data_IF_109013281511
#
_entry.id   IF_109013281511
#
_cell.length_a   1.000
_cell.length_b   1.000
_cell.length_c   1.000
_cell.angle_alpha   90.00
_cell.angle_beta   90.00
_cell.angle_gamma   90.00
#
_symmetry.space_group_name_H-M   'P 1'
#
loop_
_entity.id
_entity.type
_entity.pdbx_description
1 polymer ?
#
# COMPACT_ATOMS: atom_id res chain seq x y z
N UNK A 1 9.21 7.62 32.41
CA UNK A 1 8.09 6.57 31.78
C UNK A 1 8.20 5.83 30.85
N UNK A 2 8.04 4.84 30.84
CA UNK A 2 8.55 3.79 29.59
C UNK A 2 8.09 4.18 28.42
N UNK A 3 8.95 4.56 27.35
CA UNK A 3 7.87 4.60 26.17
C UNK A 3 7.29 4.06 25.25
N UNK A 4 7.90 2.35 25.52
CA UNK A 4 7.53 1.31 25.07
C UNK A 4 5.78 0.69 25.91
N UNK A 5 5.80 1.22 27.16
CA UNK A 5 4.58 1.35 27.87
C UNK A 5 3.15 2.52 27.40
N UNK A 6 3.80 3.64 27.07
CA UNK A 6 3.11 4.53 26.69
C UNK A 6 2.42 3.91 24.99
N UNK A 7 3.69 3.71 24.56
CA UNK A 7 2.82 3.06 22.88
C UNK A 7 2.06 1.78 23.07
N UNK A 8 2.01 0.94 23.86
CA UNK A 8 0.72 -0.16 24.17
C UNK A 8 -0.19 0.93 24.55
N UNK A 9 -0.22 1.60 25.85
CA UNK A 9 -1.28 1.94 26.09
C UNK A 9 -2.22 2.66 25.01
N UNK A 10 -1.59 3.33 24.21
CA UNK A 10 -2.11 4.20 23.15
C UNK A 10 -2.49 2.84 22.12
N UNK A 11 -1.69 2.07 21.76
CA UNK A 11 -2.25 1.21 20.80
C UNK A 11 -3.70 0.45 21.13
N UNK A 12 -3.68 0.00 22.41
CA UNK A 12 -5.01 -0.73 22.74
C UNK A 12 -6.01 0.53 23.16
N UNK A 13 -5.90 1.57 23.33
CA UNK A 13 -6.65 2.25 23.42
C UNK A 13 -7.42 2.22 21.78
N UNK A 14 -6.59 2.86 21.15
CA UNK A 14 -6.77 2.94 19.83
C UNK A 14 -7.81 1.78 18.99
N UNK A 15 -7.25 0.95 19.83
CA UNK A 15 -8.02 -0.51 19.51
C UNK A 15 -9.36 -0.88 19.91
N UNK A 16 -9.46 -0.18 21.02
CA UNK A 16 -10.77 -0.37 22.39
C UNK A 16 -11.64 0.97 21.34
N UNK A 17 -11.49 2.19 20.91
CA UNK A 17 -12.11 3.21 20.19
C UNK A 17 -12.45 2.39 19.00
N UNK A 18 -12.21 1.67 18.34
CA UNK A 18 -12.29 0.72 17.02
C UNK A 18 -11.91 1.68 15.74
N UNK A 19 -10.63 2.53 16.04
CA UNK A 19 -10.24 3.25 14.90
C UNK A 19 -9.12 2.22 14.40
N UNK A 20 -8.66 2.29 13.26
CA UNK A 20 -8.11 1.69 11.67
C UNK A 20 -6.71 2.36 12.13
N UNK A 21 -5.35 1.87 12.50
CA UNK A 21 -4.13 2.88 12.47
C UNK A 21 -2.86 2.19 11.85
N UNK A 22 -2.53 2.60 10.68
CA UNK A 22 -1.26 2.46 9.91
C UNK A 22 -0.28 2.84 10.87
N UNK A 23 0.60 1.77 11.59
CA UNK A 23 1.72 2.13 12.48
C UNK A 23 2.75 1.70 11.79
N UNK A 24 3.70 2.78 12.00
CA UNK A 24 5.58 2.51 11.56
C UNK A 24 5.54 1.21 11.66
N UNK A 25 5.12 0.70 12.89
CA UNK A 25 5.99 -1.04 13.30
C UNK A 25 5.15 -2.32 12.19
N UNK A 26 3.82 -1.66 11.88
CA UNK A 26 2.92 -2.50 10.96
C UNK A 26 3.37 -2.21 9.51
N UNK A 27 3.71 -0.98 8.98
CA UNK A 27 4.00 -1.23 7.54
C UNK A 27 5.71 -1.88 7.69
N UNK A 28 6.00 -1.83 8.48
CA UNK A 28 7.53 -2.00 8.44
C UNK A 28 7.48 -3.40 8.29
N UNK A 29 6.41 -4.44 9.12
CA UNK A 29 6.58 -5.92 9.21
C UNK A 29 5.64 -6.14 8.52
N UNK A 30 5.22 -5.71 7.61
CA UNK A 30 4.16 -5.95 6.13
C UNK A 30 5.17 -5.91 5.13
N UNK A 31 6.02 -4.65 4.87
CA UNK A 31 6.95 -4.61 4.28
C UNK A 31 7.94 -5.58 3.88
N UNK A 32 8.55 -6.00 5.26
CA UNK A 32 8.95 -6.89 5.39
C UNK A 32 8.68 -8.06 4.84
N UNK A 33 7.70 -8.34 5.11
CA UNK A 33 6.90 -9.78 4.05
C UNK A 33 6.52 -9.76 3.03
N UNK A 34 6.37 -8.47 2.41
CA UNK A 34 6.31 -8.04 1.08
C UNK A 34 7.03 -8.36 0.16
N UNK A 35 8.41 -7.88 0.78
CA UNK A 35 10.27 -7.80 0.41
C UNK A 35 10.21 -9.79 0.03
N UNK A 36 10.24 -10.35 1.33
CA UNK A 36 10.56 -11.67 0.88
C UNK A 36 10.17 -12.82 0.21
N UNK A 37 8.61 -12.11 0.08
CA UNK A 37 7.69 -13.00 -1.33
C UNK A 37 7.96 -12.39 -2.70
N UNK A 38 8.51 -11.12 -2.40
CA UNK A 38 9.26 -10.73 -3.80
C UNK A 38 10.37 -11.31 -4.12
N UNK A 39 11.11 -11.63 -3.49
CA UNK A 39 12.76 -12.46 -3.59
C UNK A 39 12.52 -13.68 -4.14
N UNK A 40 11.31 -14.20 -3.69
CA UNK A 40 10.75 -15.56 -3.69
C UNK A 40 10.73 -15.88 -5.01
N UNK A 41 9.99 -15.02 -5.35
CA UNK A 41 9.58 -14.47 -7.15
C UNK A 41 10.34 -14.26 -7.93
N UNK A 42 11.79 -13.54 -7.77
CA UNK A 42 13.04 -13.16 -8.56
C UNK A 42 12.35 -11.73 -8.91
N UNK A 43 11.66 -11.06 -8.02
CA UNK A 43 11.52 -9.87 -8.07
C UNK A 43 12.32 -8.81 -7.40
N UNK A 44 12.43 -7.20 -8.14
CA UNK A 44 13.23 -6.44 -7.04
C UNK A 44 12.46 -4.98 -7.26
N UNK A 45 11.90 -5.38 -6.27
CA UNK A 45 10.51 -4.49 -5.76
C UNK A 45 11.16 -3.15 -4.88
N UNK A 46 10.08 -1.64 -5.51
CA UNK A 46 9.84 -0.96 -4.68
C UNK A 46 8.40 -0.93 -3.91
N UNK A 47 8.20 -1.08 -1.92
CA UNK A 47 7.23 -1.58 -1.53
C UNK A 47 7.07 0.05 -0.61
N UNK A 48 5.83 0.58 -0.78
CA UNK A 48 5.48 1.79 -0.14
C UNK A 48 3.94 1.66 0.43
N UNK A 49 4.05 2.05 1.96
CA UNK A 49 3.01 1.73 3.06
C UNK A 49 2.72 3.32 3.01
N UNK A 50 1.49 3.47 2.92
CA UNK A 50 0.48 4.88 3.39
C UNK A 50 -0.01 4.91 4.44
N UNK A 51 -0.39 5.75 5.47
CA UNK A 51 -1.46 6.05 5.74
C UNK A 51 -2.95 6.35 5.16
N UNK A 52 -4.02 6.73 5.99
CA UNK A 52 -5.53 7.27 5.56
C UNK A 52 -5.59 8.43 4.89
N UNK A 53 -4.43 9.33 5.18
CA UNK A 53 -4.36 10.26 4.85
C UNK A 53 -3.63 10.24 3.57
N UNK A 54 -2.97 9.20 2.74
CA UNK A 54 -2.62 9.07 1.54
C UNK A 54 -1.07 9.61 1.89
N UNK A 55 -0.63 9.74 2.91
CA UNK A 55 0.83 9.83 3.02
C UNK A 55 1.87 8.65 3.33
N UNK A 56 3.13 8.93 2.90
CA UNK A 56 3.85 7.55 3.06
C UNK A 56 4.67 7.56 4.80
N UNK A 57 4.16 5.77 5.07
CA UNK A 57 4.71 5.95 6.45
C UNK A 57 6.01 4.95 6.38
N UNK A 58 6.92 4.26 5.90
CA UNK A 58 7.65 3.52 4.94
C UNK A 58 7.55 3.09 3.61
N UNK A 59 8.52 2.83 3.13
CA UNK A 59 9.20 2.59 1.59
C UNK A 59 10.40 2.30 1.79
N UNK A 60 10.54 0.67 1.53
CA UNK A 60 11.28 0.16 0.97
C UNK A 60 11.94 0.08 -0.23
N UNK A 61 13.16 0.22 -0.78
CA UNK A 61 13.86 0.00 -1.86
C UNK A 61 14.87 -1.59 -2.15
N UNK A 62 14.50 -2.52 -2.71
CA UNK A 62 15.42 -3.59 -2.90
C UNK A 62 15.99 -3.00 -3.50
N UNK A 63 17.42 -3.86 -3.82
CA UNK A 63 18.84 -3.36 -4.21
C UNK A 63 18.09 -4.06 -5.75
N UNK A 64 18.50 -3.10 -6.91
CA UNK A 64 18.64 -3.47 -8.37
C UNK A 64 17.26 -2.43 -9.03
N UNK A 65 16.11 -2.55 -8.13
CA UNK A 65 14.72 -2.25 -8.26
C UNK A 65 15.26 -1.19 -9.65
N UNK A 66 14.09 -0.97 -10.29
CA UNK A 66 13.83 0.03 -11.45
C UNK A 66 13.96 1.79 -10.90
N UNK A 67 14.50 2.52 -10.75
CA UNK A 67 14.34 4.05 -10.53
C UNK A 67 13.22 4.59 -10.49
N UNK A 68 12.49 4.31 -11.75
CA UNK A 68 11.09 4.97 -11.36
C UNK A 68 9.93 4.31 -10.83
N UNK A 69 10.02 2.89 -10.42
CA UNK A 69 9.21 2.09 -9.42
C UNK A 69 9.15 3.27 -8.00
N UNK A 70 9.82 3.93 -7.57
CA UNK A 70 10.08 4.66 -5.93
C UNK A 70 8.76 5.10 -6.42
N UNK A 71 8.59 6.55 -7.32
CA UNK A 71 7.52 7.19 -7.34
C UNK A 71 6.30 6.11 -8.19
N UNK A 72 6.39 5.36 -8.59
CA UNK A 72 5.26 4.51 -8.97
C UNK A 72 4.52 3.77 -7.92
N UNK A 73 5.13 3.04 -7.20
CA UNK A 73 4.90 2.44 -5.60
C UNK A 73 4.09 3.30 -4.88
N UNK A 74 4.72 4.93 -4.89
CA UNK A 74 4.21 5.39 -3.57
C UNK A 74 2.79 5.90 -4.20
N UNK A 75 2.87 6.32 -5.41
CA UNK A 75 1.76 6.81 -6.71
C UNK A 75 0.53 5.43 -6.66
N UNK A 76 0.99 4.30 -6.27
CA UNK A 76 0.05 3.85 -6.77
C UNK A 76 -0.91 2.77 -4.63
N UNK A 77 0.07 3.15 -3.70
CA UNK A 77 -0.26 3.19 -2.30
C UNK A 77 -1.04 4.70 -2.17
N UNK A 78 -0.73 6.00 -2.65
CA UNK A 78 -1.78 7.60 -2.81
C UNK A 78 -2.71 6.83 -3.00
N UNK A 79 -2.96 6.46 -4.60
CA UNK A 79 -4.24 5.71 -5.05
C UNK A 79 -4.96 5.43 -4.54
N UNK A 80 -4.83 4.28 -4.04
CA UNK A 80 -5.44 3.29 -3.13
C UNK A 80 -6.01 3.92 -1.88
N UNK A 81 -5.04 4.91 -1.42
CA UNK A 81 -5.64 5.57 0.15
C UNK A 81 -6.37 6.32 -0.46
N UNK A 82 -6.34 7.25 -1.07
CA UNK A 82 -7.23 8.09 -1.81
C UNK A 82 -8.62 8.17 -2.47
N UNK A 83 -8.25 7.07 -3.07
CA UNK A 83 -9.79 6.29 -4.10
C UNK A 83 -10.62 5.32 -3.39
N UNK A 84 -10.13 5.01 -2.67
CA UNK A 84 -10.72 3.86 -1.28
C UNK A 84 -10.87 2.69 -1.78
N UNK A 85 -9.71 2.30 -3.26
CA UNK A 85 -10.24 1.15 -4.26
C UNK A 85 -8.72 0.44 -4.16
N UNK A 86 -8.61 -0.77 -5.16
CA UNK A 86 -7.27 -1.07 -5.59
C UNK A 86 -7.02 -0.58 -7.21
N UNK A 87 -5.75 -0.10 -7.09
CA UNK A 87 -5.44 -0.01 -8.39
C UNK A 87 -6.01 -0.64 -9.46
N UNK A 88 -5.96 -1.49 -9.13
CA UNK A 88 -6.38 -2.89 -10.13
C UNK A 88 -8.16 -2.68 -10.63
N UNK A 89 -8.56 -2.43 -9.82
CA UNK A 89 -10.38 -1.47 -9.64
C UNK A 89 -10.43 -0.64 -10.48
N UNK A 90 -9.40 0.35 -10.28
CA UNK A 90 -9.85 1.91 -10.68
C UNK A 90 -8.83 1.70 -12.26
N UNK A 91 -8.29 0.85 -12.54
CA UNK A 91 -7.89 0.19 -13.92
C UNK A 91 -9.15 0.21 -14.96
N UNK A 92 -9.81 -0.63 -14.58
CA UNK A 92 -11.65 -1.44 -14.98
C UNK A 92 -12.23 0.13 -15.51
N UNK A 93 -11.80 1.33 -14.34
CA UNK A 93 -13.01 2.38 -14.62
C UNK A 93 -12.30 3.39 -15.09
N UNK A 94 -10.79 3.39 -15.24
CA UNK A 94 -10.28 4.23 -15.80
C UNK A 94 -9.55 4.07 -17.97
N UNK A 95 -10.28 2.97 -17.97
CA UNK A 95 -9.81 2.77 -19.54
C UNK A 95 -10.53 3.31 -20.50
N UNK A 96 -10.22 3.59 -21.45
CA UNK A 96 -11.02 4.31 -22.65
C UNK A 96 -12.52 3.89 -22.76
N UNK A 97 -13.04 4.83 -22.94
CA UNK A 97 -14.63 4.86 -22.89
C UNK A 97 -15.35 4.50 -21.44
N UNK A 98 -14.17 4.47 -20.47
CA UNK A 98 -14.78 4.05 -19.25
C UNK A 98 -15.03 5.70 -18.56
N UNK A 99 -16.16 5.04 -17.16
CA UNK A 99 -16.21 6.59 -16.73
C UNK A 99 -15.32 7.55 -16.29
N UNK A 100 -14.40 6.93 -15.76
CA UNK A 100 -13.04 7.57 -15.33
C UNK A 100 -11.87 7.77 -15.81
N UNK A 101 -12.10 7.88 -17.31
CA UNK A 101 -11.13 7.93 -17.91
C UNK A 101 -10.54 9.33 -18.08
N UNK A 102 -9.27 9.50 -18.18
CA UNK A 102 -8.66 10.47 -17.99
C UNK A 102 -8.09 11.10 -16.79
N UNK A 103 -8.89 10.21 -15.38
CA UNK A 103 -8.40 10.15 -13.78
C UNK A 103 -7.06 10.42 -13.61
N UNK A 104 -5.90 9.70 -13.90
CA UNK A 104 -4.54 10.02 -14.10
C UNK A 104 -3.98 10.80 -14.04
N UNK A 105 -4.90 12.22 -15.29
CA UNK A 105 -3.96 13.43 -14.98
C UNK A 105 -4.47 14.82 -14.04
N UNK A 106 -5.35 13.91 -13.11
CA UNK A 106 -5.81 14.77 -12.30
C UNK A 106 -4.74 14.61 -11.16
N UNK A 107 -4.74 15.56 -9.54
CA UNK A 107 -4.02 15.08 -8.57
C UNK A 107 -2.35 14.91 -9.18
N UNK A 108 -2.11 16.20 -10.06
CA UNK A 108 -0.51 16.25 -10.45
C UNK A 108 0.20 15.41 -11.29
N UNK A 109 -1.19 14.42 -11.65
CA UNK A 109 -0.56 12.83 -12.26
C UNK A 109 -0.09 11.96 -11.46
N UNK A 110 -0.48 12.26 -10.13
CA UNK A 110 -0.30 11.09 -9.11
C UNK A 110 -1.03 9.56 -9.01
N UNK A 111 -2.26 9.55 -9.84
CA UNK A 111 -3.10 8.47 -9.83
C UNK A 111 -2.61 7.60 -10.73
N UNK A 112 -2.33 6.48 -10.04
CA UNK A 112 -1.87 5.27 -10.88
C UNK A 112 -3.21 4.53 -11.55
N UNK A 113 -3.36 3.92 -13.07
CA UNK A 113 -4.16 3.22 -13.42
C UNK A 113 -3.80 1.77 -13.87
N UNK A 114 -3.15 0.98 -12.64
CA UNK A 114 -2.83 0.03 -12.99
C UNK A 114 -2.53 -0.65 -11.54
N UNK A 115 -2.83 -2.15 -11.63
CA UNK A 115 -2.92 -2.77 -10.65
C UNK A 115 -1.08 -3.16 -9.88
N UNK A 116 -1.17 -2.85 -8.67
CA UNK A 116 -0.36 -2.79 -7.54
C UNK A 116 -0.34 -2.31 -6.29
N UNK A 117 -1.61 -1.53 -6.58
CA UNK A 117 -2.00 -0.82 -5.03
C UNK A 117 -3.07 -1.28 -4.54
N UNK A 118 -3.29 -1.51 -3.33
CA UNK A 118 -4.36 -2.22 -2.30
C UNK A 118 -4.61 -1.55 -1.24
N UNK A 119 -6.07 -1.30 -0.70
CA UNK A 119 -6.17 -0.79 0.30
C UNK A 119 -6.31 -1.82 1.74
N UNK A 120 -5.39 -1.51 2.87
CA UNK A 120 -5.23 -1.91 3.83
C UNK A 120 -6.34 -1.65 4.67
N UNK A 121 -7.14 -2.77 5.35
CA UNK A 121 -7.96 -3.26 6.59
C UNK A 121 -7.30 -3.65 7.72
N UNK A 122 -8.37 -3.09 8.71
CA UNK A 122 -8.16 -3.50 10.07
C UNK A 122 -10.36 -3.48 10.86
N UNK A 123 -10.13 -4.78 10.75
CA UNK A 123 -11.54 -5.37 11.08
C UNK A 123 -12.53 -4.43 10.32
N UNK A 124 -12.23 -4.59 8.70
CA UNK A 124 -13.02 -3.77 7.75
C UNK A 124 -13.03 -2.43 7.80
N UNK A 125 -12.17 -1.47 8.83
CA UNK A 125 -11.97 -0.16 8.26
C UNK A 125 -10.41 -0.03 7.80
N UNK A 126 -10.36 1.12 6.85
CA UNK A 126 -8.99 1.60 6.04
C UNK A 126 -7.98 1.75 7.05
N UNK A 127 -7.42 1.61 7.20
CA UNK A 127 -5.94 1.70 7.88
C UNK A 127 -4.89 2.38 6.80
N UNK A 128 -4.85 2.33 5.91
CA UNK A 128 -4.07 2.47 5.34
C UNK A 128 -4.26 1.97 3.64
N UNK A 129 -2.69 2.22 2.83
CA UNK A 129 -2.44 1.91 1.77
C UNK A 129 -1.46 0.69 1.03
N UNK A 130 -1.09 0.14 0.38
CA UNK A 130 0.20 -0.51 -0.16
C UNK A 130 0.00 -0.27 -1.30
N UNK A 131 1.50 -0.42 -2.00
CA UNK A 131 1.96 0.06 -3.50
C UNK A 131 3.20 -0.62 -3.57
N UNK A 132 3.11 -1.69 -4.69
CA UNK A 132 4.11 -2.36 -5.30
C UNK A 132 4.64 -2.10 -6.34
N UNK A 133 5.76 -1.70 -6.89
CA UNK A 133 5.97 -1.51 -8.06
C UNK A 133 8.00 -2.31 -8.58
N UNK A 134 8.00 -2.97 -9.84
CA UNK A 134 9.28 -3.64 -9.61
C UNK A 134 9.03 -4.81 -10.58
N UNK A 135 8.11 -5.29 -10.58
CA UNK A 135 7.85 -6.04 -11.65
C UNK A 135 7.16 -6.47 -13.07
N UNK A 136 6.54 -7.06 -13.58
CA UNK A 136 5.26 -7.17 -14.08
C UNK A 136 4.19 -6.88 -13.61
N UNK A 137 3.22 -6.53 -14.59
CA UNK A 137 1.47 -6.27 -14.06
C UNK A 137 1.00 -7.19 -13.38
N UNK A 138 1.40 -8.44 -13.45
CA UNK A 138 0.63 -9.63 -13.07
C UNK A 138 1.85 -9.81 -11.46
N UNK A 139 2.83 -9.36 -12.04
CA UNK A 139 3.46 -9.16 -10.22
C UNK A 139 3.76 -8.74 -9.21
N UNK A 140 3.21 -7.26 -9.36
CA UNK A 140 3.03 -6.58 -9.16
C UNK A 140 1.82 -6.55 -8.06
N UNK A 141 1.16 -6.80 -9.10
CA UNK A 141 -0.43 -7.26 -8.53
C UNK A 141 -1.23 -8.32 -7.59
N UNK A 142 -0.32 -9.20 -7.45
CA UNK A 142 -0.16 -10.34 -6.93
C UNK A 142 0.61 -9.96 -6.04
N UNK A 143 1.68 -9.26 -5.63
CA UNK A 143 1.93 -8.91 -4.39
C UNK A 143 1.66 -7.89 -3.32
N UNK A 144 0.85 -7.32 -4.02
CA UNK A 144 -0.17 -6.17 -3.41
C UNK A 144 -0.94 -6.88 -2.65
N UNK A 145 -1.92 -7.70 -4.05
CA UNK A 145 -2.85 -8.50 -2.70
C UNK A 145 -2.16 -9.59 -1.40
N UNK A 146 -0.89 -10.61 -2.42
CA UNK A 146 -0.28 -10.78 -1.17
C UNK A 146 -0.06 -9.92 0.54
N UNK A 147 0.34 -9.15 -0.19
CA UNK A 147 0.62 -7.85 1.26
C UNK A 147 -0.99 -7.30 1.99
N UNK A 148 -1.61 -7.50 1.04
CA UNK A 148 -3.42 -6.89 1.72
C UNK A 148 -3.80 -8.17 2.59
N UNK A 149 -3.58 -9.52 2.04
CA UNK A 149 -4.00 -10.56 2.89
C UNK A 149 -3.23 -11.00 4.35
N UNK A 150 -2.19 -10.68 4.41
CA UNK A 150 -1.25 -10.91 5.17
C UNK A 150 -1.57 -9.86 6.35
N UNK A 151 -1.23 -8.33 5.54
CA UNK A 151 -2.00 -7.54 6.46
C UNK A 151 -2.97 -7.90 7.68
N UNK A 152 -4.31 -8.21 6.77
CA UNK A 152 -5.46 -8.51 7.56
C UNK A 152 -5.68 -9.51 8.27
N UNK A 153 -4.85 -10.93 8.15
CA UNK A 153 -4.47 -11.76 9.02
C UNK A 153 -3.70 -11.32 10.35
N UNK A 154 -2.61 -9.98 10.60
CA UNK A 154 -2.68 -9.74 11.69
C UNK A 154 -0.98 -9.73 11.59
N UNK A 155 -0.49 -9.08 10.71
CA UNK A 155 0.41 -8.39 10.28
C UNK A 155 1.07 -7.44 12.32
#
# INVERSE_FOLDING_TARGET
MDEQLICRAVEQAVREAGMAVMTLEKAKRLIDKVEKKAEEMGVRAIIAVANTAARPVAVHCMDNAYIASFDIALNKAYTSAGLKMSTAKLSELAGPGQPLYGIQHTNEGKIVIFGGGEVLEINGKIAGALGVSGGTLEQDTFLAAYGKEVFEQGV
#
